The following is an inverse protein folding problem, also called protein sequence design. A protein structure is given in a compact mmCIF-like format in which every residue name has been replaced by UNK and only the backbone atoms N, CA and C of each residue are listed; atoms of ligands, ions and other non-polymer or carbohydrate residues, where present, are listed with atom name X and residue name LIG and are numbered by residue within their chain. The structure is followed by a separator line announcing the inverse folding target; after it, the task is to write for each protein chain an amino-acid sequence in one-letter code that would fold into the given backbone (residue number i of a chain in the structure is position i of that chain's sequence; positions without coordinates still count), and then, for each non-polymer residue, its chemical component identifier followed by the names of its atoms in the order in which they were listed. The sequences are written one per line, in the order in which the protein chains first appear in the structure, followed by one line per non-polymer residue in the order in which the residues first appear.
data_IF_396910151641
#
_entry.id   IF_396910151641
#
_cell.length_a   1.000
_cell.length_b   1.000
_cell.length_c   1.000
_cell.angle_alpha   90.00
_cell.angle_beta   90.00
_cell.angle_gamma   90.00
#
_symmetry.space_group_name_H-M   'P 1'
#
loop_
_entity.id
_entity.type
_entity.pdbx_description
1 polymer ?
#
# COMPACT_ATOMS: atom_id res chain seq x y z
N UNK A 1 -22.20 6.35 11.82
CA UNK A 1 -22.19 4.97 12.69
C UNK A 1 -22.10 4.03 11.80
N UNK A 2 -21.03 2.66 12.17
CA UNK A 2 -21.25 2.17 10.85
C UNK A 2 -21.63 0.43 11.44
N UNK A 3 -21.89 0.32 13.20
CA UNK A 3 -22.12 -0.27 13.79
C UNK A 3 -21.72 -1.42 14.08
N UNK A 4 -19.82 -1.65 13.88
CA UNK A 4 -19.54 -2.40 14.21
C UNK A 4 -18.25 -2.13 15.11
N UNK A 5 -18.45 -0.75 15.46
CA UNK A 5 -16.96 0.06 16.38
C UNK A 5 -15.86 0.40 15.50
N UNK A 6 -15.59 0.10 14.75
CA UNK A 6 -14.55 0.63 14.00
C UNK A 6 -14.81 1.75 13.64
N UNK A 7 -13.67 2.72 13.47
CA UNK A 7 -13.06 3.78 13.35
C UNK A 7 -13.75 4.13 11.21
N UNK A 8 -14.51 5.25 11.90
CA UNK A 8 -14.25 5.24 9.79
C UNK A 8 -13.28 6.58 9.17
N UNK A 9 -12.84 6.34 8.02
CA UNK A 9 -11.65 6.76 7.16
C UNK A 9 -12.12 8.57 7.67
N UNK A 10 -12.74 9.00 8.19
CA UNK A 10 -13.20 10.59 8.26
C UNK A 10 -13.49 10.74 9.92
N UNK A 11 -13.02 9.97 10.42
CA UNK A 11 -13.06 10.19 11.78
C UNK A 11 -12.22 10.82 12.67
N UNK A 12 -12.38 11.79 13.59
CA UNK A 12 -11.57 12.85 14.38
C UNK A 12 -10.77 12.07 14.71
N UNK A 13 -10.79 10.82 15.64
CA UNK A 13 -10.66 10.08 16.56
C UNK A 13 -8.96 9.29 16.24
N UNK A 14 -8.68 9.25 14.37
CA UNK A 14 -7.69 8.84 13.68
C UNK A 14 -6.75 9.64 14.32
N UNK A 15 -5.60 9.21 14.68
CA UNK A 15 -4.27 9.93 15.01
C UNK A 15 -4.33 10.91 15.95
N UNK A 16 -5.83 10.66 16.98
CA UNK A 16 -5.39 11.58 17.99
C UNK A 16 -5.53 11.00 19.21
N UNK A 17 -4.94 9.63 19.45
CA UNK A 17 -4.60 9.31 20.77
C UNK A 17 -3.72 9.76 21.43
N UNK A 18 -2.68 8.91 22.29
CA UNK A 18 -1.72 9.00 23.51
C UNK A 18 -0.64 9.18 22.42
N UNK A 19 0.27 10.59 22.38
CA UNK A 19 1.06 10.85 21.69
C UNK A 19 2.25 9.84 21.95
N UNK A 20 2.26 8.95 22.99
CA UNK A 20 3.40 8.38 23.49
C UNK A 20 2.94 6.99 22.57
N UNK A 21 1.86 6.30 22.36
CA UNK A 21 1.89 5.17 21.26
C UNK A 21 1.70 5.38 19.89
N UNK A 22 2.40 4.35 19.30
CA UNK A 22 1.98 4.11 17.92
C UNK A 22 1.59 3.38 17.26
N UNK A 23 0.51 3.57 16.14
CA UNK A 23 0.12 2.31 15.45
C UNK A 23 0.85 1.75 14.38
N UNK A 24 0.21 -0.06 14.24
CA UNK A 24 1.47 -0.25 13.36
C UNK A 24 2.15 0.00 12.20
N UNK A 25 1.35 1.43 11.81
CA UNK A 25 2.21 1.64 10.37
C UNK A 25 2.89 3.41 10.94
N UNK A 26 3.29 3.14 12.14
CA UNK A 26 3.99 4.36 13.39
C UNK A 26 3.29 5.67 13.15
N UNK A 27 1.86 5.93 12.85
CA UNK A 27 1.23 6.66 12.95
C UNK A 27 0.78 6.67 14.59
N UNK A 28 0.62 8.12 15.32
CA UNK A 28 0.46 8.29 16.81
C UNK A 28 -0.90 7.13 16.70
N UNK A 29 -0.78 6.88 17.64
CA UNK A 29 -2.50 5.74 18.25
C UNK A 29 -3.80 6.18 17.91
N UNK A 30 -4.77 5.69 17.48
CA UNK A 30 -5.91 5.90 17.04
C UNK A 30 -6.92 5.84 18.85
N UNK A 31 -7.64 6.65 18.47
CA UNK A 31 -8.83 7.09 19.71
C UNK A 31 -9.40 5.89 19.74
N UNK A 32 -9.36 4.59 20.40
CA UNK A 32 -10.29 3.25 19.78
C UNK A 32 -9.85 2.12 20.60
N UNK A 33 -10.27 1.19 20.28
CA UNK A 33 -9.64 -0.02 20.51
C UNK A 33 -8.98 -1.01 19.39
N UNK A 34 -9.53 -0.56 18.30
CA UNK A 34 -9.11 -1.08 16.72
C UNK A 34 -8.07 0.20 16.03
N UNK A 35 -7.00 -0.16 15.93
CA UNK A 35 -6.59 1.16 14.83
C UNK A 35 -6.87 0.42 13.76
N UNK A 36 -6.84 1.80 12.89
CA UNK A 36 -7.17 1.87 11.27
C UNK A 36 -5.57 2.11 11.40
N UNK A 37 -5.62 1.48 9.93
CA UNK A 37 -4.55 1.01 8.91
C UNK A 37 -4.27 2.09 7.68
N UNK A 38 -3.61 3.39 7.39
CA UNK A 38 -3.65 3.49 6.07
C UNK A 38 -2.08 3.70 6.08
N UNK A 39 -2.19 3.36 4.34
CA UNK A 39 -1.05 3.68 3.56
C UNK A 39 -0.84 5.16 2.95
N UNK A 40 -0.29 6.21 3.11
CA UNK A 40 -0.19 7.56 3.09
C UNK A 40 1.25 7.32 1.93
N UNK A 41 0.36 8.41 1.00
CA UNK A 41 1.24 9.08 -0.26
C UNK A 41 1.43 10.35 -1.08
N UNK A 42 2.34 10.88 -0.39
CA UNK A 42 1.95 12.40 -0.73
C UNK A 42 2.44 12.71 -2.45
N UNK A 43 1.31 13.40 -2.86
CA UNK A 43 1.15 13.94 -4.42
C UNK A 43 1.37 15.18 -4.33
N UNK A 44 1.63 15.27 -5.59
CA UNK A 44 1.74 17.49 -6.01
C UNK A 44 0.87 17.07 -6.51
N UNK A 45 1.25 18.62 -6.72
CA UNK A 45 0.20 18.89 -8.36
C UNK A 45 0.47 18.89 -9.52
N UNK A 46 -0.56 18.21 -10.53
CA UNK A 46 -0.51 17.77 -11.59
C UNK A 46 -0.59 15.88 -11.51
N UNK A 47 0.12 15.49 -12.64
CA UNK A 47 0.09 14.25 -12.54
C UNK A 47 1.42 13.81 -11.65
N UNK A 48 0.66 12.54 -11.36
CA UNK A 48 1.73 11.55 -10.58
C UNK A 48 1.44 10.14 -10.79
N UNK A 49 3.06 9.85 -10.74
CA UNK A 49 2.84 8.06 -11.10
C UNK A 49 2.70 7.66 -10.16
N UNK A 50 1.68 6.73 -9.64
CA UNK A 50 1.76 5.99 -8.49
C UNK A 50 1.17 4.63 -8.80
N UNK A 51 1.51 3.45 -7.75
CA UNK A 51 1.02 2.20 -7.51
C UNK A 51 0.88 2.00 -6.26
N UNK A 52 -0.19 1.41 -5.63
CA UNK A 52 -1.28 0.91 -4.76
C UNK A 52 -1.02 -0.35 -4.13
N UNK A 53 0.18 -0.79 -3.44
CA UNK A 53 0.41 -2.62 -3.22
C UNK A 53 -0.50 -2.58 -2.12
N UNK A 54 -1.71 -2.25 -1.53
CA UNK A 54 -2.29 -2.71 -0.34
C UNK A 54 -3.71 -1.57 -0.85
N UNK A 55 -5.24 -2.46 -0.67
CA UNK A 55 -6.21 -2.13 -1.48
C UNK A 55 -7.53 -2.90 -0.16
N UNK A 56 -8.34 -1.95 0.11
CA UNK A 56 -9.78 -2.42 0.64
C UNK A 56 -10.48 -3.39 0.04
N UNK A 57 -11.15 -3.75 0.55
CA UNK A 57 -11.99 -4.86 -0.21
C UNK A 57 -12.84 -4.40 -1.20
N UNK A 58 -13.40 -2.80 -0.75
CA UNK A 58 -13.82 -1.87 -2.16
C UNK A 58 -13.21 -1.09 -2.78
N UNK A 59 -12.12 -1.32 -4.19
CA UNK A 59 -11.42 -1.24 -4.83
C UNK A 59 -11.77 -0.09 -5.68
N UNK A 60 -13.39 0.35 -5.70
CA UNK A 60 -13.59 1.22 -6.30
C UNK A 60 -12.76 2.32 -6.50
N UNK A 61 -12.53 3.54 -7.30
CA UNK A 61 -11.96 4.95 -7.60
C UNK A 61 -12.25 5.62 -6.82
N UNK A 62 -13.77 5.79 -6.36
CA UNK A 62 -14.59 6.75 -4.99
C UNK A 62 -14.53 5.99 -3.65
N UNK A 63 -14.13 4.90 -3.62
CA UNK A 63 -13.91 4.67 -2.17
C UNK A 63 -12.21 5.01 -1.95
N UNK A 64 -11.42 4.23 -3.04
CA UNK A 64 -9.95 4.63 -2.53
C UNK A 64 -8.92 5.66 -2.27
N UNK A 65 -9.89 6.92 -3.04
CA UNK A 65 -9.21 7.98 -3.79
C UNK A 65 -10.66 9.04 -2.91
N UNK A 66 -11.20 8.73 -2.03
CA UNK A 66 -12.07 9.44 -1.61
C UNK A 66 -11.96 10.57 -0.65
N UNK A 67 -10.92 10.91 -0.42
CA UNK A 67 -10.13 11.71 0.97
C UNK A 67 -8.86 13.02 0.00
N UNK A 68 -8.69 12.32 -1.17
CA UNK A 68 -8.51 13.74 -2.24
C UNK A 68 -9.88 14.36 -2.72
N UNK A 69 -11.40 13.94 -2.58
CA UNK A 69 -12.15 14.92 -2.77
C UNK A 69 -12.37 15.71 -3.81
N UNK A 70 -12.58 16.79 -4.51
CA UNK A 70 -12.82 17.29 -5.52
C UNK A 70 -11.05 17.75 -6.13
N UNK A 71 -10.22 17.64 -5.31
CA UNK A 71 -8.68 18.05 -5.62
C UNK A 71 -8.33 17.12 -6.83
N UNK A 72 -8.81 15.77 -6.73
CA UNK A 72 -8.35 14.79 -7.99
C UNK A 72 -9.41 14.75 -9.16
N UNK A 73 -9.13 15.31 -10.55
CA UNK A 73 -9.64 15.08 -11.86
C UNK A 73 -9.73 13.74 -12.41
N UNK A 74 -8.95 12.72 -12.57
CA UNK A 74 -8.80 11.39 -13.05
C UNK A 74 -7.60 10.85 -12.42
N UNK A 75 -7.95 9.40 -12.95
CA UNK A 75 -6.95 8.41 -13.09
C UNK A 75 -7.11 7.95 -14.14
N UNK A 76 -5.69 7.38 -14.68
CA UNK A 76 -5.26 7.30 -15.93
C UNK A 76 -4.42 5.86 -15.64
N UNK A 77 -4.60 4.70 -16.30
CA UNK A 77 -3.98 3.12 -16.09
C UNK A 77 -3.82 2.71 -17.34
N UNK A 78 -3.10 1.49 -18.08
CA UNK A 78 -3.09 1.12 -19.35
C UNK A 78 -4.69 0.83 -20.00
N UNK A 79 -4.92 1.47 -21.03
CA UNK A 79 -6.26 0.50 -21.90
C UNK A 79 -7.22 1.30 -20.92
N UNK A 80 -6.88 2.03 -20.01
CA UNK A 80 -8.51 2.61 -19.65
C UNK A 80 -7.96 4.49 -19.10
N UNK A 81 -9.05 5.01 -18.38
CA UNK A 81 -9.65 5.79 -17.24
C UNK A 81 -10.93 5.79 -16.77
N UNK A 82 -10.49 6.40 -15.34
CA UNK A 82 -11.36 7.13 -15.02
C UNK A 82 -11.58 8.17 -14.46
N UNK A 83 -12.67 9.61 -14.58
CA UNK A 83 -12.31 10.54 -15.10
C UNK A 83 -13.93 11.13 -13.69
N UNK A 84 -13.20 11.85 -12.85
CA UNK A 84 -14.12 12.43 -12.05
C UNK A 84 -14.87 14.06 -12.41
N UNK A 85 -16.24 14.01 -13.21
CA UNK A 85 -16.79 14.92 -13.58
C UNK A 85 -17.77 15.73 -12.56
N UNK A 86 -18.10 15.59 -11.99
CA UNK A 86 -18.54 16.04 -10.64
C UNK A 86 -17.77 15.90 -9.38
N UNK A 87 -17.56 16.22 -8.06
CA UNK A 87 -16.97 15.56 -7.30
C UNK A 87 -17.74 14.42 -6.16
N UNK A 88 -16.75 13.32 -6.26
CA UNK A 88 -17.74 11.77 -6.11
C UNK A 88 -18.14 11.36 -7.43
N UNK A 89 -18.06 11.47 -8.16
CA UNK A 89 -19.07 11.55 -9.22
C UNK A 89 -18.45 10.94 -10.65
N UNK A 90 -18.05 9.50 -10.63
CA UNK A 90 -16.86 9.34 -11.36
C UNK A 90 -17.05 8.54 -12.65
N UNK A 91 -16.60 8.97 -13.83
CA UNK A 91 -17.27 7.85 -15.55
C UNK A 91 -15.89 7.72 -15.54
N UNK A 92 -15.89 6.21 -16.57
CA UNK A 92 -14.85 5.94 -17.25
C UNK A 92 -14.69 4.17 -17.56
N UNK A 93 -13.82 4.30 -18.82
CA UNK A 93 -13.49 2.86 -18.66
C UNK A 93 -12.82 1.47 -17.44
N UNK A 94 -12.32 2.34 -16.44
CA UNK A 94 -12.02 1.50 -15.46
C UNK A 94 -11.88 2.46 -14.60
N UNK A 95 -12.83 2.08 -13.80
CA UNK A 95 -12.84 3.40 -12.34
C UNK A 95 -12.96 2.31 -11.40
N UNK A 96 -12.59 0.87 -11.42
CA UNK A 96 -11.91 0.58 -10.07
C UNK A 96 -10.19 0.19 -9.74
N UNK A 97 -9.54 0.55 -8.95
CA UNK A 97 -7.92 0.11 -8.96
C UNK A 97 -7.68 -1.45 -8.43
N UNK A 98 -6.78 -1.69 -9.62
CA UNK A 98 -6.30 -3.29 -9.31
C UNK A 98 -4.35 -3.33 -8.55
N UNK A 99 -4.76 -4.20 -8.02
CA UNK A 99 -2.94 -4.18 -7.48
C UNK A 99 -2.09 -4.34 -9.06
N UNK A 100 -2.24 -4.83 -9.84
CA UNK A 100 -1.51 -5.37 -10.88
C UNK A 100 -0.91 -3.65 -11.93
N UNK A 101 -1.32 -2.71 -11.71
CA UNK A 101 -1.83 -1.79 -12.34
C UNK A 101 -1.26 -0.68 -12.00
N UNK A 102 -0.40 0.18 -12.69
CA UNK A 102 0.08 1.53 -12.42
C UNK A 102 -0.86 2.91 -12.96
N UNK A 103 -0.78 3.78 -12.19
CA UNK A 103 -2.00 5.03 -12.29
C UNK A 103 -1.28 5.93 -12.60
N UNK A 104 -1.69 7.10 -12.94
CA UNK A 104 -1.21 8.33 -13.38
C UNK A 104 -2.71 9.05 -12.39
N UNK A 105 -2.28 9.71 -11.50
CA UNK A 105 -3.57 10.36 -10.46
C UNK A 105 -3.04 12.00 -11.21
N UNK A 106 -4.14 12.55 -11.44
CA UNK A 106 -4.87 14.28 -11.54
C UNK A 106 -4.88 14.69 -10.59
N UNK A 107 -4.16 15.80 -10.06
CA UNK A 107 -4.51 16.85 -8.83
C UNK A 107 -4.33 18.23 -9.15
N UNK A 108 -5.11 18.85 -8.64
CA UNK A 108 -5.18 20.31 -9.11
C UNK A 108 -4.28 20.94 -7.83
N UNK A 109 -3.66 20.27 -6.82
CA UNK A 109 -2.91 21.00 -5.75
C UNK A 109 -2.61 19.79 -4.84
N UNK A 110 -1.29 19.91 -4.08
CA UNK A 110 -0.95 19.22 -3.18
C UNK A 110 -1.42 18.64 -2.52
N UNK A 111 -1.53 17.11 -2.30
CA UNK A 111 -2.50 16.49 -1.21
C UNK A 111 -1.44 15.13 -0.46
N UNK A 112 -2.06 14.61 0.27
CA UNK A 112 -2.02 13.01 0.67
C UNK A 112 -3.16 12.51 0.38
N UNK A 113 -2.74 11.22 0.02
CA UNK A 113 -3.72 9.95 -0.37
C UNK A 113 -3.63 9.19 0.81
N UNK A 114 -4.57 8.64 1.37
CA UNK A 114 -4.99 7.48 2.52
C UNK A 114 -5.28 6.85 1.89
N UNK A 115 -4.96 5.39 1.99
CA UNK A 115 -5.53 4.17 1.64
C UNK A 115 -5.95 3.22 2.82
N UNK A 116 -7.13 3.49 3.59
CA UNK A 116 -7.49 3.16 4.82
C UNK A 116 -8.14 1.39 4.68
N UNK A 117 -7.50 0.67 5.62
CA UNK A 117 -8.28 -0.61 5.18
C UNK A 117 -7.88 -1.57 4.36
N UNK A 118 -6.72 -1.24 3.88
CA UNK A 118 -6.08 -2.07 2.92
C UNK A 118 -5.25 -3.55 3.02
N UNK A 119 -5.51 -3.93 2.13
CA UNK A 119 -5.25 -5.24 2.31
C UNK A 119 -4.11 -6.08 1.42
N UNK A 120 -2.76 -5.74 1.87
CA UNK A 120 -1.62 -5.93 1.41
C UNK A 120 -1.75 -7.03 0.36
N UNK A 121 -1.06 -6.52 -1.02
CA UNK A 121 -1.28 -7.50 -2.30
C UNK A 121 -0.25 -8.91 -1.65
N UNK A 122 -0.89 -10.21 -2.44
CA UNK A 122 0.08 -11.18 -2.58
C UNK A 122 1.28 -11.03 -2.86
N UNK A 123 2.58 -11.12 -2.63
CA UNK A 123 3.68 -11.10 -3.00
C UNK A 123 3.91 -11.88 -4.15
N UNK A 124 3.54 -13.19 -4.39
CA UNK A 124 3.40 -14.26 -5.76
C UNK A 124 1.94 -13.85 -6.61
N UNK A 125 1.79 -11.96 -6.65
CA UNK A 125 1.50 -11.11 -7.68
C UNK A 125 1.98 -11.62 -9.40
N UNK A 126 0.94 -11.84 -10.14
CA UNK A 126 1.81 -12.75 -11.25
C UNK A 126 1.20 -11.23 -12.53
N UNK A 127 1.99 -10.70 -13.12
CA UNK A 127 2.24 -10.18 -13.81
C UNK A 127 2.30 -10.29 -15.31
N UNK A 128 1.49 -9.95 -16.34
CA UNK A 128 1.19 -10.42 -17.82
C UNK A 128 1.62 -9.19 -18.48
N UNK A 129 2.81 -9.29 -19.21
CA UNK A 129 3.33 -8.31 -19.76
C UNK A 129 2.88 -8.25 -21.40
N UNK A 130 3.14 -7.69 -21.99
CA UNK A 130 3.02 -7.40 -23.45
C UNK A 130 4.49 -7.23 -24.26
N UNK A 131 4.76 -7.57 -25.07
CA UNK A 131 5.81 -6.64 -25.89
C UNK A 131 5.72 -5.25 -26.39
N UNK A 132 6.01 -4.30 -25.80
CA UNK A 132 5.97 -2.44 -25.77
C UNK A 132 6.03 -2.03 -24.06
N UNK A 133 5.62 -0.97 -24.36
CA UNK A 133 5.36 -0.77 -22.99
C UNK A 133 4.24 -0.82 -22.22
N UNK A 134 4.46 -1.26 -20.30
CA UNK A 134 3.04 -1.76 -19.89
C UNK A 134 3.08 -0.76 -18.98
N UNK A 135 2.29 -0.57 -18.07
CA UNK A 135 2.27 0.39 -16.50
C UNK A 135 1.29 -0.26 -15.72
N UNK A 136 2.19 -0.93 -14.98
CA UNK A 136 2.27 -1.81 -13.83
C UNK A 136 2.76 -1.17 -12.23
N UNK A 137 1.96 -1.87 -11.39
CA UNK A 137 2.58 -1.85 -9.74
C UNK A 137 3.82 -2.50 -9.67
N UNK A 138 4.09 -1.76 -8.51
CA UNK A 138 5.13 -2.81 -7.52
C UNK A 138 4.36 -3.20 -6.14
N UNK A 139 4.31 -4.69 -5.87
CA UNK A 139 3.74 -5.46 -5.32
C UNK A 139 3.96 -5.63 -3.29
N UNK A 140 4.87 -4.51 -3.34
CA UNK A 140 5.42 -4.55 -1.72
C UNK A 140 5.95 -3.48 -1.33
N UNK A 141 5.37 -2.86 -0.18
CA UNK A 141 5.87 -1.86 0.76
C UNK A 141 7.70 -2.12 0.84
N UNK A 142 8.15 -1.03 0.65
CA UNK A 142 10.00 -0.78 0.95
C UNK A 142 10.34 -0.72 -0.31
N UNK A 143 11.54 -1.09 -0.71
CA UNK A 143 12.58 -0.74 -2.14
C UNK A 143 13.54 -1.93 -2.43
N UNK A 144 13.55 -2.10 -3.45
CA UNK A 144 14.65 -3.50 -4.40
C UNK A 144 15.13 -2.86 -5.60
N UNK A 145 16.02 -3.42 -5.91
CA UNK A 145 17.00 -3.22 -7.16
C UNK A 145 16.20 -3.36 -8.67
N UNK A 146 16.18 -3.09 -9.53
CA UNK A 146 15.43 -3.53 -10.33
C UNK A 146 16.06 -4.90 -11.16
N UNK A 147 17.24 -5.09 -11.06
CA UNK A 147 18.04 -6.78 -11.59
C UNK A 147 17.48 -7.29 -10.12
N UNK A 148 17.84 -6.91 -9.00
CA UNK A 148 17.76 -7.88 -7.92
C UNK A 148 15.71 -8.42 -7.41
N UNK A 149 14.96 -7.62 -8.48
CA UNK A 149 13.47 -7.98 -8.12
C UNK A 149 12.56 -8.65 -9.28
N UNK A 150 13.86 -8.42 -10.47
CA UNK A 150 12.98 -9.08 -11.79
C UNK A 150 14.02 -10.93 -11.85
N UNK A 151 12.80 -11.51 -12.00
CA UNK A 151 13.55 -12.94 -12.43
C UNK A 151 14.53 -12.77 -13.68
N UNK A 152 15.24 -13.72 -13.31
CA UNK A 152 16.90 -14.10 -14.31
C UNK A 152 16.73 -14.35 -16.04
N UNK A 153 15.26 -14.98 -15.68
CA UNK A 153 14.86 -15.39 -16.68
C UNK A 153 13.91 -14.52 -17.69
N UNK A 154 13.72 -13.55 -17.29
CA UNK A 154 12.49 -12.90 -17.81
C UNK A 154 13.37 -11.62 -17.99
N UNK A 155 14.03 -11.21 -17.01
CA UNK A 155 15.09 -9.99 -16.79
C UNK A 155 15.64 -9.06 -18.33
N UNK A 156 16.09 -10.31 -19.07
CA UNK A 156 17.10 -10.10 -20.08
C UNK A 156 15.78 -9.35 -21.32
N UNK A 157 14.85 -9.77 -21.50
CA UNK A 157 13.53 -9.39 -21.83
C UNK A 157 13.14 -7.84 -22.12
N UNK A 158 13.67 -7.17 -20.86
CA UNK A 158 13.61 -6.18 -20.27
C UNK A 158 14.21 -4.71 -20.90
N UNK A 159 13.69 -4.00 -21.80
CA UNK A 159 14.81 -3.00 -22.11
C UNK A 159 15.01 -1.79 -21.38
N UNK A 160 14.07 -1.78 -20.66
CA UNK A 160 14.03 -0.30 -19.52
C UNK A 160 12.51 -0.21 -18.62
N UNK A 161 13.05 0.39 -17.40
CA UNK A 161 12.11 0.72 -16.38
C UNK A 161 11.78 2.19 -16.18
N UNK A 162 10.93 2.62 -16.51
CA UNK A 162 10.53 4.36 -16.37
C UNK A 162 9.43 4.29 -15.05
N UNK A 163 9.76 5.16 -14.45
CA UNK A 163 9.20 6.00 -12.99
C UNK A 163 9.12 7.26 -13.45
N UNK A 164 8.01 8.12 -12.40
CA UNK A 164 7.97 9.48 -12.56
C UNK A 164 9.56 10.20 -11.65
N UNK A 165 9.56 11.07 -12.93
CA UNK A 165 10.98 11.88 -12.05
C UNK A 165 12.83 10.75 -12.84
N UNK A 166 12.30 9.36 -12.98
CA UNK A 166 13.36 8.58 -13.35
C UNK A 166 13.54 7.29 -13.95
N UNK A 167 14.27 6.73 -14.82
CA UNK A 167 14.76 5.93 -15.34
C UNK A 167 15.75 4.84 -15.09
N UNK A 168 15.79 3.46 -15.48
CA UNK A 168 16.68 2.26 -15.53
C UNK A 168 16.83 1.80 -16.81
N UNK A 169 17.73 1.88 -17.59
CA UNK A 169 17.70 1.15 -18.60
C UNK A 169 18.52 0.28 -18.73
N UNK A 170 18.63 -1.04 -19.27
CA UNK A 170 18.89 -1.97 -19.45
C UNK A 170 20.25 -1.87 -20.73
N UNK A 171 21.10 -1.65 -20.93
CA UNK A 171 22.26 -1.36 -22.20
C UNK A 171 22.84 -2.99 -22.48
N UNK A 172 23.04 -3.97 -21.93
CA UNK A 172 23.52 -4.90 -22.07
C UNK A 172 22.81 -5.84 -21.19
N UNK A 173 22.64 -7.10 -21.50
CA UNK A 173 21.89 -8.17 -20.87
C UNK A 173 22.64 -7.78 -19.32
N UNK A 174 21.59 -7.84 -17.99
CA UNK A 174 21.98 -7.87 -16.77
C UNK A 174 22.61 -6.04 -16.29
N UNK A 175 23.14 -5.44 -17.00
CA UNK A 175 23.58 -4.89 -17.20
C UNK A 175 22.91 -3.28 -17.10
N UNK A 176 22.58 -2.40 -15.91
CA UNK A 176 21.58 -1.60 -15.40
C UNK A 176 22.24 -0.16 -15.06
N UNK A 177 22.04 1.22 -16.21
CA UNK A 177 22.24 2.37 -15.59
C UNK A 177 20.83 3.28 -15.89
N UNK A 178 21.03 4.15 -15.14
CA UNK A 178 19.88 5.46 -14.50
C UNK A 178 19.79 6.05 -13.82
N UNK A 179 19.03 6.74 -13.48
CA UNK A 179 18.86 7.66 -12.56
C UNK A 179 18.25 7.09 -11.03
N UNK A 180 17.44 5.53 -11.37
CA UNK A 180 16.30 5.10 -10.69
C UNK A 180 16.79 3.81 -11.11
N UNK A 181 16.87 3.27 -10.27
CA UNK A 181 17.33 1.31 -10.76
C UNK A 181 16.94 0.38 -9.33
N UNK A 182 15.51 1.62 -8.70
CA UNK A 182 15.14 0.57 -7.81
C UNK A 182 13.36 0.67 -8.03
N UNK A 183 12.88 -0.55 -8.14
CA UNK A 183 11.42 -0.09 -7.49
C UNK A 183 11.08 0.25 -5.99
N UNK A 184 10.49 0.92 -5.55
CA UNK A 184 9.86 1.69 -4.47
C UNK A 184 8.53 1.10 -4.45
N UNK A 185 7.71 1.34 -2.95
CA UNK A 185 6.50 1.39 -2.74
C UNK A 185 6.10 2.66 -3.06
N UNK A 186 4.76 2.52 -3.33
CA UNK A 186 3.91 3.68 -3.91
C UNK A 186 4.12 4.58 -5.17
N UNK A 187 5.55 4.09 -5.96
CA UNK A 187 5.26 4.55 -7.11
C UNK A 187 5.06 3.50 -8.85
N UNK A 188 4.03 4.01 -9.38
CA UNK A 188 4.17 3.55 -10.96
C UNK A 188 5.19 2.99 -12.09
N UNK A 189 5.02 2.35 -12.87
CA UNK A 189 6.53 1.57 -13.69
C UNK A 189 5.43 1.54 -14.85
N UNK A 190 6.14 2.42 -16.01
CA UNK A 190 6.21 1.78 -17.10
C UNK A 190 7.45 1.11 -17.78
N UNK A 191 7.07 -0.37 -17.74
CA UNK A 191 8.25 -1.25 -18.10
C UNK A 191 8.48 -1.85 -19.34
N UNK A 192 9.24 -1.58 -20.36
CA UNK A 192 9.55 -2.16 -21.95
C UNK A 192 9.88 -3.03 -21.58
N UNK A 193 8.90 -3.98 -22.29
CA UNK A 193 9.04 -5.84 -22.59
C UNK A 193 9.74 -5.93 -24.12
N UNK A 194 10.25 -7.15 -25.02
CA UNK A 194 10.73 -6.98 -26.14
C UNK A 194 9.30 -8.02 -26.69
N UNK A 195 9.17 -8.98 -25.43
CA UNK A 195 8.35 -10.20 -26.02
C UNK A 195 7.04 -9.92 -25.04
N UNK A 196 5.97 -11.03 -25.15
CA UNK A 196 4.87 -11.05 -24.26
C UNK A 196 5.31 -11.83 -23.00
N UNK A 197 5.57 -11.59 -21.93
CA UNK A 197 5.93 -12.84 -20.57
C UNK A 197 5.43 -12.46 -19.49
N UNK A 198 5.47 -13.51 -18.77
CA UNK A 198 4.81 -13.54 -17.49
C UNK A 198 5.87 -13.41 -16.07
N UNK A 199 5.55 -12.87 -15.34
CA UNK A 199 6.52 -12.85 -13.90
C UNK A 199 6.13 -12.43 -12.56
N UNK A 200 6.52 -12.86 -11.59
CA UNK A 200 6.19 -12.25 -10.27
C UNK A 200 7.63 -11.91 -9.57
N UNK A 201 7.49 -10.78 -8.98
CA UNK A 201 8.51 -10.00 -8.10
C UNK A 201 9.25 -11.12 -7.26
N UNK A 202 10.69 -10.79 -7.54
CA UNK A 202 11.43 -11.72 -6.28
C UNK A 202 11.73 -10.89 -5.20
N UNK A 203 10.69 -10.68 -4.19
CA UNK A 203 10.72 -9.78 -3.21
C UNK A 203 11.67 -10.51 -1.86
N UNK A 204 11.93 -11.75 -2.04
CA UNK A 204 13.07 -12.23 -1.21
C UNK A 204 13.86 -11.63 -0.22
N UNK A 205 14.56 -10.64 -0.64
CA UNK A 205 15.59 -9.51 -0.54
C UNK A 205 15.09 -8.44 1.12
N UNK A 206 13.36 -8.02 0.62
CA UNK A 206 12.51 -7.31 1.18
C UNK A 206 12.33 -7.88 2.60
N UNK A 207 12.68 -7.78 3.58
CA UNK A 207 12.55 -8.22 5.23
C UNK A 207 11.54 -7.87 5.22
N UNK A 208 10.31 -8.37 5.02
CA UNK A 208 8.81 -8.09 5.77
C UNK A 208 9.00 -8.24 7.44
N UNK A 209 9.07 -7.01 7.88
CA UNK A 209 8.97 -7.08 9.73
C UNK A 209 7.45 -7.09 10.04
N UNK A 210 7.56 -8.57 9.98
CA UNK A 210 6.75 -9.50 10.98
C UNK A 210 6.34 -9.17 12.28
N UNK A 211 5.69 -7.81 12.60
CA UNK A 211 5.40 -7.63 13.82
C UNK A 211 5.06 -8.98 14.65
N UNK A 212 5.85 -9.51 15.14
CA UNK A 212 5.51 -10.69 16.06
C UNK A 212 4.81 -9.45 17.21
N UNK A 213 3.62 -10.30 17.34
CA UNK A 213 3.11 -10.09 18.67
C UNK A 213 3.64 -10.36 19.78
N UNK A 214 4.56 -9.18 20.44
CA UNK A 214 5.52 -9.82 21.91
C UNK A 214 3.94 -10.34 22.44
N UNK A 215 3.11 -10.89 22.44
CA UNK A 215 2.36 -11.15 24.03
C UNK A 215 3.32 -11.48 24.77
N UNK A 216 2.75 -9.72 25.86
CA UNK A 216 3.74 -10.13 27.01
C UNK A 216 3.17 -10.27 28.11
N UNK A 217 3.42 -11.66 28.76
CA UNK A 217 3.40 -12.59 29.79
C UNK A 217 3.33 -12.28 30.79
N UNK A 218 2.57 -11.99 31.52
CA UNK A 218 3.06 -11.34 32.76
C UNK A 218 3.78 -12.40 33.53
N UNK A 219 4.54 -12.17 34.22
CA UNK A 219 5.35 -13.56 34.64
C UNK A 219 4.69 -14.13 36.31
N UNK A 220 4.84 -15.72 36.25
CA UNK A 220 3.62 -16.15 36.99
C UNK A 220 2.16 -16.84 36.56
N UNK A 221 1.77 -15.90 35.34
CA UNK A 221 0.04 -16.40 34.80
C UNK A 221 0.58 -17.31 34.03
N UNK A 222 -0.63 -18.50 33.90
CA UNK A 222 -0.34 -19.68 32.67
C UNK A 222 -1.96 -19.33 32.46
N UNK A 223 -1.86 -19.52 31.21
CA UNK A 223 -3.34 -19.39 30.04
C UNK A 223 -2.97 -20.26 28.96
N UNK A 224 -4.21 -20.84 28.49
CA UNK A 224 -4.18 -21.59 27.49
C UNK A 224 -5.17 -21.08 26.55
N UNK A 225 -4.65 -20.76 25.52
CA UNK A 225 -5.36 -19.55 24.24
C UNK A 225 -6.07 -20.54 23.50
N UNK A 226 -7.03 -20.40 22.90
CA UNK A 226 -7.81 -20.76 22.09
C UNK A 226 -8.21 -20.26 20.55
N UNK A 227 -7.78 -20.87 19.47
CA UNK A 227 -8.39 -20.10 18.14
C UNK A 227 -9.58 -19.59 17.75
N UNK A 228 -10.21 -19.39 18.72
CA UNK A 228 -11.61 -19.29 18.74
C UNK A 228 -12.27 -17.75 19.90
N UNK A 229 -12.37 -17.00 19.44
CA UNK A 229 -12.37 -15.77 20.54
C UNK A 229 -12.99 -15.97 21.61
N UNK A 230 -12.34 -15.68 22.09
CA UNK A 230 -13.06 -15.11 24.13
C UNK A 230 -12.33 -14.13 24.63
N UNK A 231 -13.22 -13.23 25.27
CA UNK A 231 -12.52 -12.29 26.49
C UNK A 231 -12.22 -12.63 27.43
N UNK A 232 -11.30 -12.08 28.85
CA UNK A 232 -11.64 -12.18 29.81
C UNK A 232 -11.92 -10.40 30.77
N UNK A 233 -12.91 -10.85 31.86
CA UNK A 233 -12.46 -9.59 32.49
C UNK A 233 -11.83 -9.82 33.99
N UNK A 234 -11.03 -9.09 34.09
CA UNK A 234 -10.12 -9.11 35.47
C UNK A 234 -11.12 -8.44 36.90
N UNK A 235 -11.74 -9.07 37.59
CA UNK A 235 -12.58 -8.21 38.26
C UNK A 235 -11.80 -7.46 40.00
N UNK A 236 -11.07 -8.23 39.75
CA UNK A 236 -9.80 -7.97 40.80
C UNK A 236 -8.61 -8.43 40.87
N UNK A 237 -7.78 -8.00 40.94
CA UNK A 237 -5.95 -8.44 41.72
C UNK A 237 -5.76 -8.09 43.11
N UNK A 238 -5.68 -9.24 43.71
CA UNK A 238 -6.04 -9.51 45.27
C UNK A 238 -4.12 -8.90 45.44
N UNK A 239 -3.79 -8.48 46.40
CA UNK A 239 -2.51 -8.32 47.15
C UNK A 239 -1.40 -6.58 46.15
N UNK A 240 -2.50 -5.84 45.67
CA UNK A 240 -2.00 -4.82 45.22
C UNK A 240 -2.11 -3.71 46.19
N UNK A 241 -1.35 -3.34 46.78
CA UNK A 241 -0.87 -2.05 47.50
C UNK A 241 -1.55 -0.21 46.83
N UNK A 242 -1.46 0.51 47.91
CA UNK A 242 -1.54 2.20 47.34
C UNK A 242 -0.10 2.53 46.93
N UNK A 243 0.08 2.65 45.99
CA UNK A 243 1.75 2.85 45.50
C UNK A 243 2.61 1.92 44.61
N UNK A 244 2.12 0.34 44.42
CA UNK A 244 2.33 -0.50 43.55
C UNK A 244 1.85 0.13 41.62
N UNK A 245 1.82 1.25 41.71
CA UNK A 245 1.52 1.80 40.15
C UNK A 245 3.02 2.25 39.61
#
# INVERSE_FOLDING_TARGET
DNGDYTLQPSSPCIDAGDPDCEDPDGSTCDMGAYPTYHNDYGLHAGANLVSLYALPEDNSVENVLSDLGCNISGVITEGGACSQIACGNWVGSHCDIHPEHGYWLLLSTDNVVSVFDGIPTNSSLEYNLHAGANLISFPSDGSIGVSDGLPDEVEQYIDGVITEGGACVQIAPYNWVGSQCSFNSGKGYWVISTENISFSFELSTLSRTNIVYNQEKLNGYKYTQSSKQAFYFVESIKGINTGDY
#
